data_IF_603947865445
#
_entry.id   IF_603947865445
#
_cell.length_a   1.000
_cell.length_b   1.000
_cell.length_c   1.000
_cell.angle_alpha   90.00
_cell.angle_beta   90.00
_cell.angle_gamma   90.00
#
_symmetry.space_group_name_H-M   'P 1'
#
loop_
_entity.id
_entity.type
_entity.pdbx_description
1 polymer ?
#
# COMPACT_ATOMS: atom_id res chain seq x y z
N UNK A 1 -4.96 4.07 -8.98
CA UNK A 1 -4.74 4.76 -7.76
C UNK A 1 -3.54 4.34 -6.52
N UNK A 2 -3.16 5.06 -6.00
CA UNK A 2 -1.80 5.10 -4.72
C UNK A 2 -2.62 4.94 -3.52
N UNK A 3 -3.59 4.19 -2.95
CA UNK A 3 -4.50 4.01 -1.95
C UNK A 3 -3.80 2.35 -1.81
N UNK A 4 -3.30 2.48 -0.43
CA UNK A 4 -3.06 1.07 0.41
C UNK A 4 -3.44 0.26 0.44
N UNK A 5 -3.88 -0.92 0.13
CA UNK A 5 -4.96 -1.89 0.83
C UNK A 5 -4.19 -2.99 0.28
N UNK A 6 -4.57 -4.31 1.72
CA UNK A 6 -4.26 -5.38 1.38
C UNK A 6 -5.59 -6.47 1.58
N UNK A 7 -5.45 -7.22 0.39
CA UNK A 7 -6.17 -7.63 -0.32
C UNK A 7 -5.89 -9.33 -0.16
N UNK A 8 -7.07 -9.98 0.76
CA UNK A 8 -6.42 -11.51 1.00
C UNK A 8 -7.96 -12.43 0.27
N UNK A 9 -7.04 -13.35 -0.62
CA UNK A 9 -7.59 -14.12 -1.28
C UNK A 9 -7.75 -15.56 -0.69
N UNK A 10 -9.03 -16.33 -0.64
CA UNK A 10 -8.88 -17.75 -0.10
C UNK A 10 -8.44 -18.67 -1.59
N UNK A 11 -7.34 -19.81 -1.31
CA UNK A 11 -7.37 -20.81 -2.32
C UNK A 11 -7.77 -22.12 -2.04
N UNK A 12 -8.07 -22.57 -2.92
CA UNK A 12 -8.06 -23.89 -2.58
C UNK A 12 -7.06 -25.05 -2.05
N UNK A 13 -7.51 -25.95 -1.39
CA UNK A 13 -6.08 -26.94 -0.75
C UNK A 13 -5.35 -27.27 -2.38
N UNK A 14 -4.01 -26.82 -1.62
CA UNK A 14 -2.84 -27.21 -2.61
C UNK A 14 -2.46 -28.58 -2.35
N UNK A 15 -2.56 -29.67 -1.37
CA UNK A 15 -2.05 -30.97 -1.16
C UNK A 15 -3.87 -31.76 -1.34
N UNK A 16 -3.51 -33.25 -1.54
CA UNK A 16 -4.38 -33.90 -2.04
C UNK A 16 -4.58 -34.74 -0.89
N UNK A 17 -3.64 -34.84 -0.22
CA UNK A 17 -3.88 -35.65 1.12
C UNK A 17 -2.84 -35.91 2.38
N UNK A 18 -2.77 -36.31 3.19
CA UNK A 18 -1.80 -36.35 3.99
C UNK A 18 -1.50 -34.92 4.67
N UNK A 19 -2.22 -34.42 4.55
CA UNK A 19 -2.15 -32.78 5.33
C UNK A 19 -3.57 -32.68 5.66
N UNK A 20 -3.68 -31.79 7.13
CA UNK A 20 -4.93 -31.44 7.68
C UNK A 20 -5.50 -30.12 6.68
N UNK A 21 -6.68 -30.03 6.44
CA UNK A 21 -6.89 -29.04 5.41
C UNK A 21 -6.78 -29.45 3.84
N UNK A 22 -6.16 -30.45 3.97
CA UNK A 22 -6.25 -30.99 2.58
C UNK A 22 -7.41 -31.08 1.63
N UNK A 23 -7.58 -31.66 0.24
CA UNK A 23 -8.26 -31.71 -0.75
C UNK A 23 -9.27 -32.86 -0.03
N UNK A 24 -10.78 -32.78 0.21
CA UNK A 24 -11.19 -33.51 0.83
C UNK A 24 -13.06 -33.86 -0.16
N UNK A 25 -12.87 -32.85 -1.73
CA UNK A 25 -13.87 -32.77 -2.53
C UNK A 25 -13.44 -32.74 -3.71
N UNK A 26 -13.99 -34.18 -4.69
CA UNK A 26 -13.10 -33.97 -6.16
C UNK A 26 -13.82 -32.58 -7.04
N UNK A 27 -13.37 -31.36 -6.24
CA UNK A 27 -13.42 -30.10 -7.28
C UNK A 27 -12.64 -30.02 -8.46
N UNK A 28 -12.96 -30.73 -9.45
CA UNK A 28 -12.27 -30.38 -10.76
C UNK A 28 -10.90 -29.51 -11.14
N UNK A 29 -10.26 -30.01 -11.10
CA UNK A 29 -8.90 -29.31 -11.22
C UNK A 29 -9.53 -27.90 -12.84
N UNK A 30 -10.18 -28.29 -13.23
CA UNK A 30 -10.75 -27.05 -14.04
C UNK A 30 -11.33 -26.27 -13.74
N UNK A 31 -11.44 -26.21 -12.67
CA UNK A 31 -11.96 -25.05 -11.50
C UNK A 31 -10.70 -24.29 -11.00
N UNK A 32 -9.81 -25.13 -10.69
CA UNK A 32 -8.33 -24.40 -9.82
C UNK A 32 -7.82 -23.79 -10.89
N UNK A 33 -7.64 -22.44 -10.20
CA UNK A 33 -6.64 -21.76 -11.24
C UNK A 33 -5.05 -22.04 -10.91
N UNK A 34 -4.18 -22.38 -11.71
CA UNK A 34 -2.59 -22.72 -11.68
C UNK A 34 -2.11 -21.66 -10.93
N UNK A 35 -2.53 -20.53 -11.05
CA UNK A 35 -1.59 -18.91 -10.78
C UNK A 35 -3.05 -17.73 -10.40
N UNK A 36 -3.32 -18.42 -9.09
CA UNK A 36 -4.33 -17.42 -8.40
C UNK A 36 -4.37 -15.42 -8.45
N UNK A 37 -3.05 -15.14 -8.38
CA UNK A 37 -2.21 -14.05 -8.35
C UNK A 37 -2.43 -13.51 -9.68
N UNK A 38 -2.00 -13.98 -10.65
CA UNK A 38 -1.97 -13.98 -11.85
C UNK A 38 -3.08 -12.98 -12.05
N UNK A 39 -4.59 -13.01 -11.59
CA UNK A 39 -5.57 -12.42 -11.77
C UNK A 39 -5.48 -10.72 -11.73
N UNK A 40 -4.63 -10.58 -10.99
CA UNK A 40 -4.73 -8.61 -9.94
C UNK A 40 -3.26 -8.76 -9.84
N UNK A 41 -2.20 -9.05 -10.33
CA UNK A 41 -0.70 -9.10 -10.74
C UNK A 41 -0.40 -7.55 -11.21
N UNK A 42 -1.04 -7.82 -12.46
CA UNK A 42 -0.88 -5.92 -12.89
C UNK A 42 -1.37 -5.42 -12.53
N UNK A 43 -2.34 -5.32 -11.35
CA UNK A 43 -2.70 -4.23 -10.41
C UNK A 43 -2.10 -3.92 -9.19
N UNK A 44 -1.71 -4.85 -8.72
CA UNK A 44 -1.41 -5.22 -7.40
C UNK A 44 0.59 -4.68 -7.22
N UNK A 45 1.09 -4.17 -6.31
CA UNK A 45 2.74 -3.94 -6.49
C UNK A 45 3.47 -5.24 -6.03
N UNK A 46 2.26 -5.86 -5.29
CA UNK A 46 3.13 -7.34 -4.61
C UNK A 46 2.20 -8.41 -4.48
N UNK A 47 2.81 -9.33 -4.77
CA UNK A 47 1.59 -10.47 -4.53
C UNK A 47 2.36 -11.41 -3.89
N UNK A 48 1.76 -12.64 -2.96
CA UNK A 48 2.38 -13.62 -2.24
C UNK A 48 1.30 -14.88 -1.80
N UNK A 49 1.67 -16.33 -2.01
CA UNK A 49 1.16 -17.20 -1.21
C UNK A 49 1.55 -17.70 -0.09
N UNK A 50 0.37 -17.66 0.55
CA UNK A 50 1.33 -18.07 2.12
C UNK A 50 1.39 -19.56 2.04
N UNK A 51 2.63 -20.28 2.76
CA UNK A 51 3.23 -21.34 2.62
C UNK A 51 3.00 -22.35 4.40
N UNK A 52 2.86 -21.35 4.79
CA UNK A 52 3.50 -21.68 6.28
C UNK A 52 2.28 -21.04 6.91
N UNK A 53 1.69 -20.95 8.75
CA UNK A 53 0.99 -20.38 9.01
C UNK A 53 1.85 -20.04 10.13
N UNK A 54 2.91 -20.62 10.38
CA UNK A 54 4.49 -19.39 11.51
C UNK A 54 4.78 -18.17 10.63
N UNK A 55 4.51 -18.54 9.49
CA UNK A 55 4.81 -17.21 8.75
C UNK A 55 3.77 -16.08 8.75
N UNK A 56 2.60 -16.01 8.50
CA UNK A 56 1.42 -15.20 8.61
C UNK A 56 1.75 -13.89 9.35
N UNK A 57 2.49 -13.87 10.23
CA UNK A 57 2.57 -12.27 10.79
C UNK A 57 3.56 -11.99 10.08
N UNK A 58 4.54 -12.22 9.88
CA UNK A 58 5.65 -11.56 8.85
C UNK A 58 4.99 -11.29 7.34
N UNK A 59 4.53 -12.26 6.31
CA UNK A 59 4.25 -11.64 4.99
C UNK A 59 2.92 -10.91 5.44
N UNK A 60 2.15 -10.30 6.58
CA UNK A 60 1.00 -9.37 6.98
C UNK A 60 1.97 -8.25 6.95
N UNK A 61 3.08 -7.98 7.92
CA UNK A 61 3.50 -7.01 8.40
C UNK A 61 4.42 -6.68 6.69
N UNK A 62 4.78 -7.46 6.27
CA UNK A 62 5.66 -7.00 4.72
C UNK A 62 4.47 -6.33 3.86
N UNK A 63 3.25 -7.06 3.65
CA UNK A 63 2.48 -6.51 2.88
C UNK A 63 2.05 -5.26 2.90
N UNK A 64 1.94 -5.17 4.58
CA UNK A 64 2.15 -3.25 5.26
C UNK A 64 2.84 -2.43 4.93
N UNK A 65 3.97 -2.99 4.73
CA UNK A 65 5.16 -2.07 4.45
C UNK A 65 5.48 -1.64 3.70
N UNK A 66 5.16 -2.58 2.04
CA UNK A 66 4.77 -2.61 0.82
C UNK A 66 3.79 -2.22 0.26
N UNK A 67 2.61 -2.02 0.84
CA UNK A 67 1.12 -1.21 0.39
C UNK A 67 1.56 0.14 0.97
N UNK A 68 2.02 0.49 1.99
CA UNK A 68 2.25 1.82 2.52
C UNK A 68 3.68 2.98 1.70
N UNK A 69 4.42 1.63 1.11
CA UNK A 69 6.00 2.83 0.68
C UNK A 69 5.72 3.34 -0.60
N UNK A 70 6.07 4.59 -0.81
CA UNK A 70 5.71 5.24 -1.83
C UNK A 70 5.99 4.66 -3.09
N UNK A 71 5.68 4.77 -4.22
CA UNK A 71 3.98 4.94 -4.35
C UNK A 71 3.30 4.32 -3.23
N UNK A 72 2.42 4.72 -2.64
CA UNK A 72 1.44 3.63 -2.09
C UNK A 72 0.50 3.11 -3.51
N UNK A 73 0.09 1.57 -3.02
CA UNK A 73 -0.62 0.60 -3.60
C UNK A 73 -0.99 -0.17 -3.12
N UNK A 74 -1.80 -1.29 -3.35
CA UNK A 74 -2.83 -2.52 -3.02
C UNK A 74 -1.13 -3.32 -3.20
N UNK A 75 -1.73 -4.62 -2.35
CA UNK A 75 -0.78 -5.73 -2.11
C UNK A 75 -1.47 -7.14 -2.27
N UNK A 76 -1.61 -8.11 -2.71
CA UNK A 76 -2.57 -9.53 -2.87
C UNK A 76 -2.00 -10.27 -1.91
N UNK A 77 -2.70 -11.40 -0.87
CA UNK A 77 -2.22 -12.23 -0.26
C UNK A 77 -3.38 -13.32 -0.72
N UNK A 78 -2.38 -14.54 -0.55
CA UNK A 78 -3.58 -16.01 -1.36
C UNK A 78 -3.04 -16.62 0.03
N UNK A 79 -4.16 -17.30 0.06
CA UNK A 79 -4.23 -17.87 1.47
C UNK A 79 -4.68 -19.08 1.32
N UNK A 80 -4.02 -20.24 0.90
CA UNK A 80 -4.45 -22.00 1.31
C UNK A 80 -4.90 -22.22 1.97
N UNK A 81 -5.97 -23.41 1.94
CA UNK A 81 -6.53 -23.91 3.02
C UNK A 81 -5.91 -24.47 4.42
N UNK A 82 -4.74 -25.30 4.05
CA UNK A 82 -4.18 -25.86 4.98
C UNK A 82 -2.97 -24.70 5.78
N UNK A 83 -2.30 -23.98 5.87
CA UNK A 83 -1.91 -23.07 6.94
C UNK A 83 -3.15 -22.26 7.33
N UNK A 84 -4.63 -22.21 6.48
CA UNK A 84 -5.65 -21.47 7.39
C UNK A 84 -6.17 -22.45 8.87
N UNK A 85 -5.40 -24.32 8.29
CA UNK A 85 -6.18 -24.97 9.12
C UNK A 85 -4.87 -25.31 10.45
N UNK A 86 -3.98 -24.98 10.11
CA UNK A 86 -3.06 -25.12 11.19
C UNK A 86 -3.79 -24.61 12.50
N UNK A 87 -3.05 -25.44 13.46
CA UNK A 87 -3.52 -25.10 15.27
C UNK A 87 -2.04 -24.38 15.60
N UNK A 88 -2.32 -23.42 16.44
CA UNK A 88 -0.90 -23.07 17.62
C UNK A 88 -1.03 -23.43 18.68
N UNK A 89 0.01 -23.67 19.69
CA UNK A 89 -0.55 -23.43 21.22
C UNK A 89 -0.68 -21.31 21.31
N UNK A 90 -1.17 -21.33 22.66
CA UNK A 90 -1.21 -20.10 22.66
C UNK A 90 -0.30 -19.32 23.08
N UNK A 91 0.87 -19.69 23.58
CA UNK A 91 2.30 -19.31 23.84
C UNK A 91 2.90 -19.11 22.83
N UNK A 92 2.56 -19.53 21.71
CA UNK A 92 3.52 -19.77 20.24
C UNK A 92 4.16 -18.58 20.02
N UNK A 93 5.17 -18.20 19.86
CA UNK A 93 5.95 -17.50 19.02
C UNK A 93 5.39 -16.62 17.79
N UNK A 94 4.74 -17.99 17.38
CA UNK A 94 4.16 -17.40 16.10
C UNK A 94 2.81 -16.67 16.10
N UNK A 95 2.32 -16.07 17.07
CA UNK A 95 1.36 -15.26 17.35
C UNK A 95 1.68 -14.40 17.98
N UNK A 96 3.02 -14.20 18.41
CA UNK A 96 3.83 -12.78 18.69
C UNK A 96 4.72 -11.93 17.85
N UNK A 97 4.35 -12.08 16.07
CA UNK A 97 4.53 -11.18 15.58
C UNK A 97 4.93 -9.77 15.77
N UNK A 98 5.95 -9.41 16.01
CA UNK A 98 5.99 -7.64 15.86
C UNK A 98 6.10 -7.03 14.69
N UNK A 99 5.79 -6.15 14.27
CA UNK A 99 6.00 -5.73 12.65
C UNK A 99 7.13 -4.88 13.03
N UNK A 100 8.32 -5.52 11.81
CA UNK A 100 9.38 -5.09 11.85
C UNK A 100 10.36 -4.18 11.07
N UNK A 101 9.22 -4.27 9.79
CA UNK A 101 9.21 -3.99 8.72
C UNK A 101 8.82 -2.11 8.58
N UNK A 102 9.70 -1.57 8.07
CA UNK A 102 8.96 0.15 7.64
C UNK A 102 8.63 0.57 6.59
N UNK A 103 7.42 0.86 6.29
CA UNK A 103 7.43 1.51 4.89
C UNK A 103 8.55 2.68 4.56
N UNK A 104 9.33 2.46 3.38
CA UNK A 104 9.79 3.45 2.30
C UNK A 104 9.34 4.52 2.17
N UNK A 105 9.71 5.59 2.62
CA UNK A 105 9.13 6.87 2.15
C UNK A 105 10.65 7.78 1.34
N UNK A 106 10.46 8.37 0.76
CA UNK A 106 11.53 9.66 0.08
C UNK A 106 11.23 10.95 0.32
N UNK A 107 12.61 11.49 0.74
CA UNK A 107 13.11 12.68 0.86
C UNK A 107 13.62 13.79 0.21
N UNK A 108 13.03 14.76 -0.63
CA UNK A 108 13.97 15.24 -1.46
C UNK A 108 15.44 15.68 -1.06
N UNK A 109 16.25 15.85 -2.08
CA UNK A 109 17.65 15.94 -1.86
C UNK A 109 17.50 17.85 -1.27
N UNK A 110 18.83 17.76 -0.17
CA UNK A 110 18.60 19.40 0.21
C UNK A 110 18.92 20.76 -1.02
N UNK A 111 19.76 20.18 -1.83
CA UNK A 111 20.12 21.35 -2.63
C UNK A 111 18.78 21.39 -3.75
N UNK A 112 18.04 20.60 -4.32
CA UNK A 112 16.92 20.31 -4.80
C UNK A 112 16.03 21.13 -4.50
N UNK A 113 15.51 21.02 -2.76
CA UNK A 113 14.45 21.88 -2.16
C UNK A 113 15.24 23.65 -2.13
N UNK A 114 16.22 23.43 -1.90
CA UNK A 114 17.07 25.04 -1.57
C UNK A 114 16.88 25.58 -3.33
N UNK A 115 16.82 24.75 -3.97
CA UNK A 115 16.56 25.52 -5.41
C UNK A 115 15.13 25.71 -5.94
N UNK A 116 14.12 24.86 -5.28
CA UNK A 116 12.96 24.72 -5.38
C UNK A 116 12.55 26.50 -4.63
N UNK A 117 13.14 26.30 -3.55
CA UNK A 117 12.42 27.65 -2.64
C UNK A 117 12.95 28.26 -3.69
N UNK A 118 14.14 28.37 -4.11
CA UNK A 118 14.66 30.19 -4.62
C UNK A 118 13.88 30.51 -5.94
N UNK A 119 13.34 29.39 -6.97
CA UNK A 119 12.67 29.49 -7.64
C UNK A 119 11.12 30.36 -7.52
N UNK A 120 10.79 29.85 -6.36
CA UNK A 120 9.63 30.03 -6.01
C UNK A 120 9.65 31.66 -5.70
N UNK A 121 9.97 31.98 -4.53
CA UNK A 121 10.47 33.11 -4.17
C UNK A 121 11.02 34.34 -4.93
N UNK A 122 11.54 33.82 -6.30
CA UNK A 122 11.97 35.11 -7.53
C UNK A 122 10.87 34.96 -8.74
N UNK A 123 9.75 33.89 -8.44
CA UNK A 123 8.39 33.77 -9.82
C UNK A 123 7.73 35.43 -9.03
N UNK A 124 7.61 35.65 -10.98
CA UNK A 124 6.26 36.78 -11.02
C UNK A 124 4.76 36.15 -10.54
N UNK A 125 4.75 35.24 -11.09
CA UNK A 125 3.17 34.51 -11.33
C UNK A 125 3.38 33.32 -11.13
N UNK A 126 3.89 32.71 -9.49
CA UNK A 126 3.83 31.35 -9.25
C UNK A 126 2.46 30.54 -9.26
N UNK A 127 2.38 29.53 -9.71
CA UNK A 127 1.26 28.37 -9.88
C UNK A 127 1.94 27.21 -9.77
N UNK A 128 0.84 26.16 -8.58
CA UNK A 128 1.17 24.77 -8.12
C UNK A 128 0.49 23.98 -9.26
N UNK A 129 0.62 23.43 -10.06
CA UNK A 129 -0.02 22.26 -10.22
C UNK A 129 0.47 20.77 -9.62
N UNK A 130 -0.68 20.57 -9.53
CA UNK A 130 -0.84 19.24 -8.23
C UNK A 130 -1.49 17.92 -8.68
N UNK A 131 -1.39 17.00 -8.94
CA UNK A 131 -1.70 15.67 -9.56
C UNK A 131 -1.87 14.93 -8.04
N UNK A 132 -0.65 14.52 -6.91
CA UNK A 132 -0.21 14.33 -5.67
C UNK A 132 0.01 15.07 -4.40
N UNK A 133 -0.99 15.54 -4.40
CA UNK A 133 -1.29 16.41 -3.27
C UNK A 133 -0.50 16.31 -1.96
N UNK A 134 -0.88 16.89 -0.94
CA UNK A 134 -1.02 16.23 0.78
C UNK A 134 -0.78 15.09 1.13
N UNK A 135 0.41 14.16 1.41
CA UNK A 135 0.10 12.61 1.50
C UNK A 135 -0.30 12.27 3.20
N UNK A 136 -0.02 13.60 3.94
CA UNK A 136 -0.21 13.60 5.17
C UNK A 136 -0.80 14.85 6.04
N UNK A 137 -1.69 14.56 7.04
CA UNK A 137 -2.44 16.12 7.26
C UNK A 137 -1.60 16.87 7.79
N UNK A 138 -0.37 17.07 8.35
CA UNK A 138 0.40 17.60 8.77
C UNK A 138 1.17 18.52 7.36
N UNK A 139 1.53 17.86 6.15
CA UNK A 139 1.64 18.73 5.03
C UNK A 139 0.37 19.02 3.93
N UNK A 140 -0.60 18.32 4.07
CA UNK A 140 -1.75 19.02 3.81
C UNK A 140 -2.41 20.61 4.58
N UNK A 141 -1.92 20.94 5.75
CA UNK A 141 -2.17 21.98 6.98
C UNK A 141 -1.17 22.58 6.07
N UNK A 142 0.01 22.17 6.38
CA UNK A 142 1.40 23.43 5.50
C UNK A 142 1.49 23.97 4.51
N UNK A 143 1.35 23.09 3.24
CA UNK A 143 0.63 23.43 1.77
C UNK A 143 -0.36 24.56 2.28
N UNK A 144 -1.48 23.99 2.58
CA UNK A 144 -2.52 25.40 2.75
C UNK A 144 -2.21 27.02 3.60
N UNK A 145 -1.29 26.67 4.40
CA UNK A 145 -0.85 27.38 4.86
C UNK A 145 0.06 28.65 4.09
N UNK A 146 1.34 28.14 3.62
CA UNK A 146 2.13 28.70 2.22
C UNK A 146 1.53 29.10 1.30
N UNK A 147 0.59 28.46 0.55
CA UNK A 147 -0.31 28.94 -0.24
C UNK A 147 -0.63 30.55 -0.35
N UNK A 148 -1.51 30.07 0.99
CA UNK A 148 -2.54 31.47 1.37
C UNK A 148 -1.45 32.84 1.90
N UNK A 149 -0.30 32.41 2.15
CA UNK A 149 0.92 33.12 2.71
C UNK A 149 1.27 34.16 1.57
N UNK A 150 1.53 33.20 0.48
CA UNK A 150 2.71 33.60 -0.62
C UNK A 150 1.19 33.74 -1.59
N UNK A 151 0.35 33.63 -1.58
CA UNK A 151 -0.74 34.04 -2.55
C UNK A 151 -0.55 33.25 -4.02
N UNK A 152 -0.35 31.78 -3.61
CA UNK A 152 0.18 31.31 -4.74
C UNK A 152 -0.99 30.32 -4.89
N UNK A 153 -1.69 30.54 -6.43
CA UNK A 153 -2.58 29.44 -6.64
C UNK A 153 -2.77 28.22 -7.11
N UNK A 154 -3.06 27.44 -6.60
CA UNK A 154 -3.17 25.74 -6.63
C UNK A 154 -4.41 25.05 -7.76
N UNK A 155 -3.60 24.37 -8.94
CA UNK A 155 -4.69 23.69 -9.72
C UNK A 155 -4.54 21.86 -9.18
N UNK A 156 -5.24 21.66 -9.36
CA UNK A 156 -5.54 20.37 -9.09
C UNK A 156 -6.07 19.55 -10.55
N UNK A 157 -5.51 18.74 -11.07
CA UNK A 157 -5.55 18.11 -12.27
C UNK A 157 -5.87 16.13 -12.20
N UNK A 158 -6.82 16.00 -12.37
CA UNK A 158 -6.87 14.27 -11.49
C UNK A 158 -6.26 14.05 -10.59
N UNK A 159 -6.38 14.55 -9.72
CA UNK A 159 -6.05 14.27 -8.49
C UNK A 159 -6.42 13.32 -7.44
N UNK A 160 -5.42 12.66 -7.27
CA UNK A 160 -5.25 11.46 -6.82
C UNK A 160 -5.04 11.16 -5.26
N UNK A 161 -4.59 12.70 -4.75
CA UNK A 161 -4.66 12.99 -3.29
C UNK A 161 -5.01 14.68 -3.37
N UNK A 162 -5.28 15.02 -2.25
CA UNK A 162 -5.74 16.32 -2.19
C UNK A 162 -4.41 17.08 -1.88
N UNK A 163 -4.59 18.54 -2.27
CA UNK A 163 -3.52 19.09 -1.72
C UNK A 163 -3.89 20.24 -1.04
N UNK A 164 -5.15 20.87 -1.22
CA UNK A 164 -6.08 21.81 -0.45
C UNK A 164 -7.52 21.71 -0.46
N UNK A 165 -7.70 21.92 0.68
CA UNK A 165 -9.22 22.23 0.68
C UNK A 165 -9.94 22.88 -0.88
N UNK A 166 -11.27 22.42 -1.55
CA UNK A 166 -11.54 22.81 -2.52
C UNK A 166 -12.10 23.96 -2.07
N UNK A 167 -12.64 24.41 -0.57
CA UNK A 167 -13.07 25.51 -0.56
C UNK A 167 -11.79 27.02 0.48
N UNK A 168 -10.73 26.01 -0.59
CA UNK A 168 -9.46 27.47 0.48
C UNK A 168 -9.55 28.53 -0.89
N UNK A 169 -9.32 30.06 -0.43
CA UNK A 169 -9.10 31.00 -1.13
C UNK A 169 -8.03 30.35 -2.89
N UNK A 170 -7.37 29.94 -2.41
CA UNK A 170 -5.98 29.61 -3.23
C UNK A 170 -6.34 28.62 -4.56
N UNK A 171 -7.66 27.44 -4.28
CA UNK A 171 -7.84 26.70 -4.99
C UNK A 171 -8.52 26.97 -6.16
#
# INVERSE_FOLDING_TARGET
>A
SNIPVIIFGGRTPISEHSHFGCRNTPIGYGQEMRDQAALVRESVKWDFELRYADQAGEHVDRAWAIANSLPKGPVYLSLPREPLCETFATDSAALNCRPSQQPISFSPAPDSLSMAATLIANARHPVIFSQRGARTRQAFDLISTFVEQWAIPVVEYWGTEVTISAAHPMY
#
